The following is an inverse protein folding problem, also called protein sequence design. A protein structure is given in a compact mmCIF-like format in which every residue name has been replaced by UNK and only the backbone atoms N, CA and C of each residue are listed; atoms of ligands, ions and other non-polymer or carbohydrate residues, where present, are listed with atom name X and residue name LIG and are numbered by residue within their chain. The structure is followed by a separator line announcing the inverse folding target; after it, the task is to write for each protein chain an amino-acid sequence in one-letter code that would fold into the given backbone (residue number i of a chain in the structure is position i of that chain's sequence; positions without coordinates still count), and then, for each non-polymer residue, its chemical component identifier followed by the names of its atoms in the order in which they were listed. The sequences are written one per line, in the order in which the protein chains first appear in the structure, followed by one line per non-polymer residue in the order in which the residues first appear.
data_IF_174073309444
#
_entry.id   IF_174073309444
#
_cell.length_a   1.000
_cell.length_b   1.000
_cell.length_c   1.000
_cell.angle_alpha   90.00
_cell.angle_beta   90.00
_cell.angle_gamma   90.00
#
_symmetry.space_group_name_H-M   'P 1'
#
loop_
_entity.id
_entity.type
_entity.pdbx_description
1 polymer ?
#
# COMPACT_ATOMS: atom_id res chain seq x y z
N UNK A 1 24.79 -1.70 -4.52
CA UNK A 1 23.93 -3.34 -3.80
C UNK A 1 23.19 -2.93 -2.64
N UNK A 2 23.53 -2.48 -1.46
CA UNK A 2 22.80 -2.54 -0.39
C UNK A 2 21.40 -1.80 -0.19
N UNK A 3 21.81 -0.46 -0.52
CA UNK A 3 20.74 0.34 -0.38
C UNK A 3 19.32 0.45 -1.82
N UNK A 4 20.13 -0.11 -2.54
CA UNK A 4 19.43 -0.48 -4.20
C UNK A 4 17.13 -1.30 -3.53
N UNK A 5 17.68 -2.40 -3.28
CA UNK A 5 16.72 -3.11 -3.06
C UNK A 5 16.07 -2.50 -2.02
N UNK A 6 16.35 -2.21 -1.24
CA UNK A 6 15.86 -1.03 0.08
C UNK A 6 14.87 0.09 -0.29
N UNK A 7 15.29 1.04 -0.98
CA UNK A 7 14.71 1.98 -1.74
C UNK A 7 13.85 1.78 -2.51
N UNK A 8 14.01 1.19 -3.36
CA UNK A 8 13.31 0.33 -4.84
C UNK A 8 12.11 -0.06 -4.07
N UNK A 9 12.55 -0.95 -3.01
CA UNK A 9 11.18 -1.52 -2.46
C UNK A 9 10.06 -0.78 -1.30
N UNK A 10 10.75 0.01 -1.15
CA UNK A 10 10.14 1.10 0.01
C UNK A 10 9.18 2.09 -0.42
N UNK A 11 9.46 2.83 -2.16
CA UNK A 11 9.48 3.56 -2.16
C UNK A 11 8.93 3.17 -3.99
N UNK A 12 8.81 2.41 -4.31
CA UNK A 12 8.39 1.55 -5.47
C UNK A 12 8.33 2.32 -6.50
N UNK A 13 9.93 2.57 -6.74
CA UNK A 13 10.07 3.77 -7.78
C UNK A 13 11.84 3.67 -8.01
N UNK A 14 12.26 3.36 -9.58
CA UNK A 14 13.48 3.35 -9.26
C UNK A 14 14.57 4.39 -9.22
N UNK A 15 15.93 3.95 -8.55
CA UNK A 15 16.45 4.95 -7.95
C UNK A 15 16.88 6.46 -8.72
N UNK A 16 16.91 6.25 -10.33
CA UNK A 16 17.35 7.80 -10.70
C UNK A 16 15.81 8.59 -11.15
N UNK A 17 15.15 8.65 -10.11
CA UNK A 17 13.67 8.70 -10.24
C UNK A 17 13.20 9.20 -8.86
N UNK A 18 13.65 8.61 -8.11
CA UNK A 18 13.26 8.59 -6.50
C UNK A 18 13.76 10.47 -6.65
N UNK A 19 13.06 11.27 -5.40
CA UNK A 19 13.23 11.98 -4.88
C UNK A 19 13.82 11.99 -3.24
N UNK A 20 15.03 12.95 -3.36
CA UNK A 20 16.51 12.74 -2.53
C UNK A 20 15.59 12.98 -1.16
N UNK A 21 14.33 13.71 -0.83
CA UNK A 21 13.98 13.41 0.89
C UNK A 21 13.10 12.45 0.81
N UNK A 22 12.26 11.94 -0.41
CA UNK A 22 11.84 10.22 0.09
C UNK A 22 13.15 9.66 0.82
N UNK A 23 13.62 9.47 -0.17
CA UNK A 23 14.72 8.15 -0.01
C UNK A 23 15.35 8.61 1.50
N UNK A 24 16.50 9.99 1.45
CA UNK A 24 16.68 10.48 2.78
C UNK A 24 15.53 9.74 3.93
N UNK A 25 14.27 10.47 4.06
CA UNK A 25 13.42 9.41 4.93
C UNK A 25 13.61 8.41 5.21
N UNK A 26 13.30 7.40 4.35
CA UNK A 26 13.24 5.90 4.62
C UNK A 26 14.83 5.35 5.03
N UNK A 27 16.26 6.20 5.39
CA UNK A 27 17.54 5.89 5.25
C UNK A 27 17.03 6.37 7.21
N UNK A 28 16.81 7.61 7.19
CA UNK A 28 16.38 8.06 8.04
C UNK A 28 15.86 7.29 9.39
N UNK A 29 14.75 7.12 9.08
CA UNK A 29 14.05 6.21 9.94
C UNK A 29 14.23 4.92 10.10
N UNK A 30 14.82 4.19 9.16
CA UNK A 30 15.74 3.00 9.48
C UNK A 30 16.88 3.10 10.31
N UNK A 31 17.34 4.08 10.42
CA UNK A 31 18.70 4.32 11.36
C UNK A 31 18.61 5.07 12.47
N UNK A 32 16.74 5.76 12.59
CA UNK A 32 16.47 6.24 13.82
C UNK A 32 16.58 5.47 15.73
N UNK A 33 16.36 3.83 15.23
CA UNK A 33 16.40 3.73 16.47
C UNK A 33 16.91 1.80 16.03
N UNK A 34 17.43 1.11 17.13
CA UNK A 34 17.87 -0.44 16.86
C UNK A 34 16.36 -1.31 16.54
N UNK A 35 15.02 -0.80 17.03
CA UNK A 35 14.21 -1.63 16.43
C UNK A 35 13.97 -0.88 15.37
N UNK A 36 13.69 0.06 14.69
CA UNK A 36 13.40 0.45 13.21
C UNK A 36 14.35 -0.38 12.56
N UNK A 37 15.22 -1.00 12.79
CA UNK A 37 15.81 -2.44 11.56
C UNK A 37 15.16 -3.70 11.87
N UNK A 38 14.08 -3.98 12.70
CA UNK A 38 13.28 -4.99 12.45
C UNK A 38 12.06 -5.07 11.65
N UNK A 39 12.34 -5.71 10.61
CA UNK A 39 11.22 -6.30 9.44
C UNK A 39 9.84 -7.11 10.21
N UNK A 40 8.71 -6.44 10.21
CA UNK A 40 8.01 -7.44 11.01
C UNK A 40 6.51 -8.02 9.35
N UNK A 41 7.39 -9.50 9.37
CA UNK A 41 6.12 -9.97 8.43
C UNK A 41 4.79 -10.74 9.04
N UNK A 42 3.58 -10.50 8.34
CA UNK A 42 2.37 -10.95 9.53
C UNK A 42 2.33 -12.34 9.52
N UNK A 43 2.19 -13.30 10.37
CA UNK A 43 1.94 -14.71 10.67
C UNK A 43 0.77 -14.60 9.62
N UNK A 44 -0.55 -14.02 9.59
CA UNK A 44 -1.90 -13.87 8.78
C UNK A 44 -1.74 -13.43 7.68
N UNK A 45 -2.94 -13.39 6.12
CA UNK A 45 -3.02 -12.42 5.48
C UNK A 45 -3.12 -10.97 6.27
N UNK A 46 -2.59 -10.26 5.04
CA UNK A 46 -3.56 -8.34 5.13
C UNK A 46 -4.77 -8.04 5.40
N UNK A 47 -5.79 -8.92 4.70
CA UNK A 47 -6.99 -8.52 4.66
C UNK A 47 -7.50 -8.95 6.30
N UNK A 48 -7.12 -10.78 6.90
CA UNK A 48 -7.48 -10.85 8.59
C UNK A 48 -6.96 -9.58 9.31
N UNK A 49 -5.49 -8.93 9.08
CA UNK A 49 -4.99 -8.31 10.11
C UNK A 49 -6.11 -7.02 10.07
N UNK A 50 -6.44 -6.22 8.90
CA UNK A 50 -7.52 -5.59 9.06
C UNK A 50 -8.72 -5.41 9.24
N UNK A 51 -9.22 -6.73 9.66
CA UNK A 51 -10.40 -6.84 10.16
C UNK A 51 -10.59 -6.55 11.12
N UNK A 52 -10.03 -6.76 12.27
CA UNK A 52 -10.16 -6.14 13.82
C UNK A 52 -10.69 -4.56 13.16
N UNK A 53 -10.26 -4.12 12.56
CA UNK A 53 -10.44 -2.53 12.43
C UNK A 53 -12.39 -2.70 12.30
N UNK A 54 -12.48 -3.38 11.14
CA UNK A 54 -13.86 -3.33 10.86
C UNK A 54 -14.75 -3.91 12.25
N UNK A 55 -14.24 -4.72 13.05
CA UNK A 55 -14.92 -5.63 14.18
C UNK A 55 -14.90 -3.83 15.14
N UNK A 56 -13.84 -3.25 15.09
CA UNK A 56 -14.08 -2.07 16.30
C UNK A 56 -15.28 -1.21 15.83
N UNK A 57 -15.35 -0.78 14.36
CA UNK A 57 -16.26 0.16 14.16
C UNK A 57 -17.41 -0.10 14.34
N UNK A 58 -18.07 -1.72 13.53
CA UNK A 58 -19.52 -2.10 14.55
C UNK A 58 -19.79 -2.49 15.53
N UNK A 59 -18.54 -2.59 16.31
CA UNK A 59 -18.87 -2.71 18.08
C UNK A 59 -19.28 -1.17 18.57
N UNK A 60 -19.28 0.27 17.63
CA UNK A 60 -19.60 1.19 18.42
C UNK A 60 -20.43 1.98 17.09
N UNK A 61 -21.35 0.96 16.50
CA UNK A 61 -22.89 0.96 15.96
C UNK A 61 -22.48 1.77 14.32
N UNK A 62 -21.29 2.05 14.27
CA UNK A 62 -20.47 2.12 12.82
C UNK A 62 -21.32 1.02 11.85
N UNK A 63 -21.24 1.18 10.46
CA UNK A 63 -21.68 0.26 9.11
C UNK A 63 -20.65 -0.09 8.28
N UNK A 64 -20.31 -0.93 8.34
CA UNK A 64 -19.69 -1.49 6.69
C UNK A 64 -20.46 -1.80 5.36
N UNK A 65 -20.33 -1.43 4.19
CA UNK A 65 -20.79 -2.21 3.15
C UNK A 65 -20.40 -2.32 1.80
N UNK A 66 -19.91 -3.37 2.11
CA UNK A 66 -18.80 -4.41 1.01
C UNK A 66 -19.66 -4.40 -0.28
N UNK A 67 -18.84 -4.24 -1.75
CA UNK A 67 -19.36 -4.12 -2.54
C UNK A 67 -20.45 -3.17 -2.98
N UNK A 68 -20.28 -2.23 -2.79
CA UNK A 68 -21.64 -1.01 -2.75
C UNK A 68 -20.37 -0.07 -3.29
N UNK A 69 -20.43 -0.09 -4.54
CA UNK A 69 -19.95 1.32 -5.64
C UNK A 69 -20.38 2.25 -5.16
N UNK A 70 -19.50 3.69 -4.80
CA UNK A 70 -20.07 4.78 -5.05
C UNK A 70 -20.19 5.17 -6.67
N UNK A 71 -21.44 5.99 -7.04
CA UNK A 71 -21.03 6.49 -8.46
C UNK A 71 -20.97 7.76 -8.67
N UNK A 72 -20.80 8.35 -7.66
CA UNK A 72 -20.93 10.09 -7.38
C UNK A 72 -21.17 10.32 -6.31
N UNK A 73 -21.08 11.95 -5.72
CA UNK A 73 -21.05 12.42 -4.90
C UNK A 73 -21.37 13.99 -4.46
N UNK A 74 -22.40 14.74 -4.16
CA UNK A 74 -22.08 16.13 -4.15
C UNK A 74 -22.27 16.73 -2.86
N UNK A 75 -21.84 18.12 -2.81
CA UNK A 75 -21.98 18.27 -1.45
C UNK A 75 -22.10 20.00 -1.40
N UNK A 76 -22.81 20.14 -0.60
CA UNK A 76 -22.75 21.97 -0.31
C UNK A 76 -22.14 22.17 0.69
N UNK A 77 -22.21 23.49 1.40
CA UNK A 77 -21.78 23.63 2.45
C UNK A 77 -22.18 23.08 4.23
N UNK A 78 -23.06 21.94 4.24
CA UNK A 78 -23.79 21.65 5.37
C UNK A 78 -23.86 20.39 5.40
N UNK A 79 -23.88 19.78 4.11
CA UNK A 79 -23.97 18.19 3.73
C UNK A 79 -23.53 17.70 2.41
N UNK A 80 -23.54 16.08 2.45
CA UNK A 80 -23.03 15.56 1.29
C UNK A 80 -23.83 14.97 1.22
N UNK A 81 -24.20 14.70 -0.41
CA UNK A 81 -24.77 13.56 -1.07
C UNK A 81 -24.26 12.24 -1.38
N UNK A 82 -24.63 11.15 -1.23
CA UNK A 82 -23.47 10.07 -2.03
C UNK A 82 -24.24 9.08 -2.86
N UNK A 83 -24.36 8.72 -3.99
CA UNK A 83 -25.06 8.30 -4.72
C UNK A 83 -23.98 6.72 -4.85
N UNK A 84 -25.48 5.65 -4.75
CA UNK A 84 -24.59 4.34 -4.38
C UNK A 84 -25.06 3.41 -5.21
N UNK A 85 -24.22 2.97 -6.41
CA UNK A 85 -24.60 1.93 -7.40
C UNK A 85 -25.91 0.97 -6.58
N UNK A 86 -26.62 0.86 -7.92
CA UNK A 86 -27.95 -0.11 -7.79
C UNK A 86 -29.13 0.86 -6.32
N UNK A 87 -28.87 1.96 -5.71
CA UNK A 87 -29.55 2.77 -5.07
C UNK A 87 -30.29 3.62 -6.24
N UNK A 88 -31.68 3.70 -5.07
CA UNK A 88 -32.75 4.77 -5.93
C UNK A 88 -32.45 6.39 -5.50
N UNK A 89 -32.29 6.44 -4.18
CA UNK A 89 -32.00 7.74 -3.44
C UNK A 89 -30.65 8.24 -3.07
N UNK A 90 -29.86 9.35 -3.36
CA UNK A 90 -28.68 9.24 -2.82
C UNK A 90 -28.90 9.28 -0.96
N UNK A 91 -27.75 8.34 -0.15
CA UNK A 91 -27.54 9.19 0.97
C UNK A 91 -26.83 10.30 1.27
N UNK A 92 -27.62 10.84 2.47
CA UNK A 92 -26.87 11.99 3.11
C UNK A 92 -26.31 11.98 4.49
N UNK A 93 -24.93 12.69 4.19
CA UNK A 93 -24.23 12.64 5.42
C UNK A 93 -23.98 14.27 5.87
N UNK A 94 -23.46 14.35 7.21
CA UNK A 94 -22.94 15.68 7.64
C UNK A 94 -21.34 15.78 7.29
N UNK A 95 -20.46 14.76 7.19
CA UNK A 95 -18.96 14.92 6.22
C UNK A 95 -18.61 13.38 5.36
N UNK A 96 -18.15 13.72 4.39
CA UNK A 96 -17.29 12.45 3.98
C UNK A 96 -16.02 12.48 3.97
N UNK A 97 -15.40 11.67 3.68
CA UNK A 97 -14.01 11.54 4.10
C UNK A 97 -13.73 10.10 2.68
N UNK A 98 -13.47 10.80 1.90
CA UNK A 98 -13.04 10.47 0.56
C UNK A 98 -11.31 9.64 0.66
N UNK A 99 -11.09 8.16 0.68
CA UNK A 99 -9.97 7.40 1.12
C UNK A 99 -9.74 6.74 -0.01
N UNK A 100 -9.67 7.12 -1.67
CA UNK A 100 -9.56 6.29 -2.12
C UNK A 100 -8.12 6.67 -3.13
N UNK A 101 -7.24 6.07 -4.01
CA UNK A 101 -6.02 6.15 -4.68
C UNK A 101 -6.55 7.68 -5.63
N UNK A 102 -5.46 8.19 -5.72
CA UNK A 102 -6.02 9.63 -6.72
C UNK A 102 -6.55 9.31 -7.73
N UNK A 103 -6.05 8.41 -8.73
CA UNK A 103 -6.45 8.11 -10.08
C UNK A 103 -8.03 7.79 -9.88
N UNK A 104 -8.57 6.90 -8.91
CA UNK A 104 -9.39 6.62 -8.49
C UNK A 104 -10.66 7.78 -8.07
N UNK A 105 -9.92 8.42 -7.59
CA UNK A 105 -10.94 9.87 -6.59
C UNK A 105 -10.71 10.62 -8.03
N UNK A 106 -10.11 10.88 -8.95
CA UNK A 106 -10.39 11.83 -10.17
C UNK A 106 -11.10 11.55 -10.81
N UNK A 107 -11.99 10.17 -10.98
CA UNK A 107 -12.87 9.43 -11.76
C UNK A 107 -14.16 9.87 -11.08
N UNK A 108 -14.23 10.55 -9.38
CA UNK A 108 -15.07 10.47 -8.91
C UNK A 108 -15.50 11.64 -8.96
N UNK A 109 -14.72 12.72 -8.45
CA UNK A 109 -14.66 14.25 -8.74
C UNK A 109 -15.93 14.93 -9.20
N UNK A 110 -16.85 15.18 -8.69
CA UNK A 110 -18.00 16.21 -9.76
C UNK A 110 -16.75 17.54 -10.36
N UNK A 111 -17.28 17.88 -11.65
CA UNK A 111 -16.99 19.43 -11.90
C UNK A 111 -17.42 20.25 -12.13
N UNK A 112 -16.79 20.38 -10.10
CA UNK A 112 -17.11 22.27 -10.01
C UNK A 112 -15.84 22.98 -9.49
N UNK A 113 -15.96 24.38 -9.16
CA UNK A 113 -15.17 24.81 -8.72
C UNK A 113 -14.10 24.49 -7.79
N UNK A 114 -15.28 23.76 -6.47
CA UNK A 114 -14.15 23.08 -5.55
C UNK A 114 -13.25 22.17 -5.65
N UNK A 115 -13.65 21.17 -6.99
CA UNK A 115 -12.87 20.30 -6.95
C UNK A 115 -11.31 21.02 -7.77
N UNK A 116 -11.90 21.35 -8.77
CA UNK A 116 -10.77 22.50 -9.67
C UNK A 116 -9.32 22.27 -8.87
N UNK A 117 -9.29 22.47 -7.78
CA UNK A 117 -7.72 22.67 -6.98
C UNK A 117 -7.30 21.17 -6.63
N UNK A 118 -8.22 20.64 -6.48
CA UNK A 118 -7.79 18.48 -6.13
C UNK A 118 -7.64 17.97 -7.54
N UNK A 119 -8.09 18.51 -8.45
CA UNK A 119 -8.02 17.84 -9.66
C UNK A 119 -6.64 18.33 -10.62
N UNK A 120 -6.36 19.51 -10.36
CA UNK A 120 -4.85 20.34 -10.43
C UNK A 120 -3.71 19.42 -10.07
N UNK A 121 -3.81 19.34 -8.57
CA UNK A 121 -2.80 18.45 -7.33
C UNK A 121 -2.76 16.99 -7.78
N UNK A 122 -3.65 16.26 -8.46
CA UNK A 122 -4.24 15.07 -8.62
C UNK A 122 -3.37 14.91 -10.07
N UNK A 123 -3.18 15.64 -11.14
CA UNK A 123 -2.59 15.51 -12.55
C UNK A 123 -1.12 15.53 -12.42
N UNK A 124 -0.39 15.37 -11.10
CA UNK A 124 1.03 15.89 -11.09
C UNK A 124 1.18 14.21 -10.74
N UNK A 125 0.61 13.31 -10.37
CA UNK A 125 0.60 12.18 -9.75
C UNK A 125 1.45 10.99 -10.84
N UNK A 126 1.79 10.32 -10.67
CA UNK A 126 2.39 8.90 -11.78
C UNK A 126 1.98 7.64 -11.29
N UNK A 127 1.54 6.87 -11.49
CA UNK A 127 1.24 5.34 -11.26
C UNK A 127 2.88 4.41 -10.88
N UNK A 128 3.34 3.98 -9.87
CA UNK A 128 4.36 3.08 -10.09
C UNK A 128 3.63 1.65 -9.82
N UNK A 129 4.18 0.62 -10.43
CA UNK A 129 3.40 -0.67 -10.30
C UNK A 129 4.15 -1.28 -9.69
N UNK A 130 3.38 -2.71 -8.90
CA UNK A 130 4.03 -3.83 -8.37
C UNK A 130 3.75 -4.80 -8.60
N UNK A 131 4.68 -5.93 -9.16
CA UNK A 131 4.37 -7.24 -9.70
C UNK A 131 4.40 -7.99 -8.54
N UNK A 132 3.35 -8.82 -7.99
CA UNK A 132 3.49 -10.54 -6.86
C UNK A 132 3.41 -11.57 -8.20
N UNK A 133 4.69 -12.22 -7.69
CA UNK A 133 4.57 -13.68 -8.45
C UNK A 133 4.56 -14.74 -7.48
N UNK A 134 3.51 -15.82 -7.65
CA UNK A 134 3.12 -16.47 -6.80
C UNK A 134 3.56 -17.90 -7.26
N UNK A 135 4.21 -19.04 -6.84
CA UNK A 135 4.64 -20.22 -7.07
C UNK A 135 4.87 -21.24 -5.79
N UNK A 136 4.07 -22.29 -6.49
CA UNK A 136 3.78 -23.56 -5.71
C UNK A 136 4.82 -24.52 -6.03
N UNK A 137 5.29 -25.30 -5.21
CA UNK A 137 6.34 -26.46 -5.49
C UNK A 137 5.82 -27.68 -4.99
N UNK A 138 6.00 -28.69 -5.69
CA UNK A 138 5.88 -29.97 -4.85
C UNK A 138 6.79 -30.37 -3.99
N UNK A 139 8.00 -29.50 -3.29
CA UNK A 139 8.82 -29.88 -2.23
C UNK A 139 9.39 -28.46 -1.63
N UNK A 140 9.95 -29.00 -0.72
CA UNK A 140 10.75 -27.78 -0.18
C UNK A 140 11.55 -27.36 -1.19
N UNK A 141 12.01 -26.06 -0.83
CA UNK A 141 13.18 -25.07 -2.00
C UNK A 141 13.81 -24.70 -1.00
N UNK A 142 13.50 -24.36 0.06
CA UNK A 142 14.49 -22.93 0.77
C UNK A 142 13.76 -23.70 2.30
N UNK A 143 15.00 -23.07 3.07
CA UNK A 143 14.49 -23.20 4.94
C UNK A 143 14.32 -22.09 4.91
N UNK A 144 14.80 -20.58 4.52
CA UNK A 144 14.46 -19.03 4.47
C UNK A 144 13.11 -18.77 4.58
N UNK A 145 12.62 -18.19 5.78
CA UNK A 145 11.60 -17.35 5.58
C UNK A 145 10.89 -16.48 4.47
N UNK A 146 12.31 -15.18 4.57
CA UNK A 146 12.20 -14.76 3.15
C UNK A 146 13.84 -14.08 3.01
N UNK A 147 13.78 -13.69 1.81
CA UNK A 147 15.50 -13.55 1.17
C UNK A 147 15.31 -12.52 0.37
N UNK A 148 16.28 -11.46 0.66
CA UNK A 148 16.52 -10.61 -0.92
C UNK A 148 17.35 -10.74 -1.98
N UNK A 149 16.70 -10.95 -3.43
CA UNK A 149 17.27 -11.07 -4.15
C UNK A 149 18.36 -10.47 -5.22
N UNK A 150 19.43 -10.15 -5.10
CA UNK A 150 20.31 -9.27 -5.08
C UNK A 150 20.65 -9.13 -6.61
N UNK A 151 20.94 -8.08 -7.76
CA UNK A 151 20.95 -7.54 -8.40
C UNK A 151 20.19 -8.55 -9.84
N UNK A 152 19.02 -8.42 -9.28
CA UNK A 152 17.86 -9.37 -10.30
C UNK A 152 16.61 -8.62 -10.36
N UNK A 153 15.75 -9.51 -11.31
CA UNK A 153 14.54 -8.29 -11.56
C UNK A 153 13.81 -8.52 -9.99
N UNK A 154 13.66 -9.78 -9.27
CA UNK A 154 13.15 -10.22 -8.33
C UNK A 154 13.95 -9.74 -7.27
N UNK A 155 13.27 -8.93 -6.30
CA UNK A 155 13.73 -8.14 -5.58
C UNK A 155 13.46 -9.28 -4.01
N UNK A 156 12.34 -9.70 -3.97
CA UNK A 156 12.19 -9.92 -2.16
C UNK A 156 11.47 -11.54 -2.88
N UNK A 157 11.81 -12.77 -2.21
CA UNK A 157 11.11 -13.77 -1.76
C UNK A 157 10.47 -14.13 -0.50
N UNK A 158 9.24 -14.21 -0.44
CA UNK A 158 8.10 -14.49 0.87
C UNK A 158 7.91 -16.45 1.20
N UNK A 159 8.96 -16.83 2.09
CA UNK A 159 7.85 -18.27 2.09
C UNK A 159 6.88 -18.62 2.90
N UNK A 160 5.60 -18.16 2.14
CA UNK A 160 4.21 -18.25 2.75
C UNK A 160 3.91 -19.51 3.21
N UNK A 161 4.48 -20.43 2.75
CA UNK A 161 3.65 -21.98 3.57
C UNK A 161 4.90 -21.91 4.77
N UNK A 162 5.57 -21.18 4.75
CA UNK A 162 6.51 -21.05 6.42
C UNK A 162 5.93 -20.16 7.18
N UNK A 163 6.07 -19.12 7.01
CA UNK A 163 5.37 -17.49 7.05
C UNK A 163 3.90 -17.80 7.73
N UNK A 164 3.04 -18.18 7.30
CA UNK A 164 1.58 -18.55 6.65
C UNK A 164 0.90 -19.92 6.75
N UNK A 165 1.80 -21.03 7.73
CA UNK A 165 1.59 -22.37 7.58
C UNK A 165 -0.42 -22.81 7.59
N UNK A 166 -0.99 -22.17 8.47
CA UNK A 166 -2.48 -22.40 8.68
C UNK A 166 -3.48 -22.12 7.11
N UNK A 167 -2.47 -21.54 6.58
CA UNK A 167 -3.55 -21.58 4.92
C UNK A 167 -3.10 -22.53 4.33
N UNK A 168 -1.77 -23.16 4.29
CA UNK A 168 -1.94 -24.57 3.14
C UNK A 168 -2.21 -25.39 3.71
N UNK A 169 -3.26 -26.01 5.25
CA UNK A 169 -3.64 -26.68 5.25
C UNK A 169 -5.17 -27.04 4.94
N UNK A 170 -5.64 -25.76 4.03
CA UNK A 170 -6.81 -26.42 3.41
C UNK A 170 -6.63 -27.38 2.09
N UNK A 171 -5.91 -27.49 1.73
CA UNK A 171 -5.34 -28.69 0.86
C UNK A 171 -5.38 -29.88 1.09
N UNK A 172 -6.39 -30.44 1.39
CA UNK A 172 -6.12 -31.99 2.33
C UNK A 172 -5.09 -32.51 3.02
N UNK A 173 -4.26 -31.76 3.48
CA UNK A 173 -3.47 -32.41 4.57
C UNK A 173 -1.90 -32.67 3.70
N UNK A 174 -1.49 -32.37 2.61
CA UNK A 174 -0.54 -32.72 1.90
C UNK A 174 0.45 -32.04 0.96
N UNK A 175 0.37 -31.16 1.80
CA UNK A 175 1.59 -30.03 1.51
C UNK A 175 2.87 -29.89 2.35
N UNK A 176 3.83 -30.96 1.42
CA UNK A 176 4.97 -31.46 1.83
C UNK A 176 6.29 -30.21 0.78
N UNK A 177 5.17 -29.05 0.24
CA UNK A 177 5.69 -28.54 -0.69
C UNK A 177 5.52 -27.21 -0.59
N UNK A 178 6.76 -26.21 -1.44
CA UNK A 178 6.93 -24.76 -1.03
C UNK A 178 5.69 -23.75 -1.77
N UNK A 179 5.17 -22.83 -0.74
CA UNK A 179 4.94 -21.88 -1.36
C UNK A 179 5.37 -20.43 -1.47
N UNK A 180 5.74 -20.07 -2.26
CA UNK A 180 6.45 -18.52 -2.61
C UNK A 180 6.06 -17.44 -2.89
N UNK A 181 6.14 -16.59 -2.34
CA UNK A 181 5.77 -15.12 -2.78
C UNK A 181 6.54 -13.99 -3.28
N UNK A 182 6.74 -14.14 -5.04
CA UNK A 182 7.88 -13.09 -5.27
C UNK A 182 7.41 -11.30 -5.32
N UNK A 183 8.33 -10.60 -4.66
CA UNK A 183 7.50 -9.21 -5.27
C UNK A 183 8.47 -8.43 -6.11
N UNK A 184 8.07 -7.95 -7.32
CA UNK A 184 8.99 -6.98 -7.96
C UNK A 184 8.15 -5.38 -7.65
N UNK A 185 9.02 -4.51 -6.87
CA UNK A 185 8.61 -3.27 -6.90
C UNK A 185 9.20 -2.81 -8.07
N UNK A 186 8.31 -1.43 -8.40
CA UNK A 186 8.90 -0.51 -9.51
C UNK A 186 8.63 -1.82 -11.02
N UNK A 187 7.91 -2.44 -11.18
CA UNK A 187 7.81 -3.63 -11.93
C UNK A 187 7.53 -3.14 -13.10
N UNK A 188 7.76 -2.03 -13.73
CA UNK A 188 7.63 -1.31 -15.12
C UNK A 188 7.89 -1.99 -16.54
N UNK A 189 9.26 -2.90 -16.02
CA UNK A 189 9.21 -3.61 -17.24
C UNK A 189 8.76 -4.95 -17.15
N UNK A 190 7.99 -5.11 -16.68
CA UNK A 190 6.88 -6.32 -16.44
C UNK A 190 5.50 -6.21 -16.78
N UNK A 191 5.17 -5.43 -16.72
CA UNK A 191 3.84 -4.80 -17.21
C UNK A 191 3.37 -5.03 -18.81
N UNK A 192 4.32 -5.12 -19.68
CA UNK A 192 4.61 -5.56 -21.12
C UNK A 192 4.26 -7.13 -21.31
N UNK A 193 4.89 -7.59 -20.38
CA UNK A 193 5.04 -8.79 -20.80
C UNK A 193 3.75 -10.02 -20.27
N UNK A 194 4.00 -10.93 -20.91
CA UNK A 194 2.65 -12.15 -20.91
C UNK A 194 2.58 -12.56 -19.09
N UNK A 195 2.15 -13.36 -18.80
CA UNK A 195 2.13 -13.57 -17.13
C UNK A 195 2.67 -15.03 -17.56
N UNK A 196 3.07 -15.79 -18.79
CA UNK A 196 3.91 -17.05 -18.60
C UNK A 196 5.55 -16.44 -18.78
N UNK A 197 5.84 -15.42 -19.54
CA UNK A 197 7.32 -15.09 -19.75
C UNK A 197 7.84 -14.45 -18.52
N UNK A 198 7.02 -13.99 -16.91
CA UNK A 198 6.98 -13.52 -16.13
C UNK A 198 6.99 -14.60 -15.40
N UNK A 199 6.67 -15.86 -15.28
CA UNK A 199 6.96 -16.81 -14.29
C UNK A 199 7.95 -17.86 -15.05
N UNK A 200 8.39 -17.90 -16.23
CA UNK A 200 9.81 -18.09 -17.17
C UNK A 200 10.55 -17.81 -16.74
N UNK A 201 10.71 -16.08 -16.19
CA UNK A 201 11.71 -15.03 -15.84
C UNK A 201 12.01 -15.27 -14.38
N UNK A 202 10.94 -15.63 -13.28
CA UNK A 202 10.99 -16.14 -12.07
C UNK A 202 11.48 -17.33 -11.48
N UNK A 203 11.10 -18.46 -12.26
CA UNK A 203 11.52 -19.97 -12.10
C UNK A 203 12.95 -19.81 -12.57
N UNK A 204 13.86 -19.08 -13.13
CA UNK A 204 14.99 -18.86 -13.87
C UNK A 204 15.70 -18.11 -12.55
N UNK A 205 15.11 -17.11 -12.00
CA UNK A 205 15.77 -16.22 -10.89
C UNK A 205 16.02 -17.31 -9.40
N UNK A 206 14.71 -17.95 -9.23
CA UNK A 206 14.33 -18.64 -8.10
C UNK A 206 15.39 -20.30 -8.12
N UNK A 207 15.52 -20.81 -9.21
CA UNK A 207 16.72 -21.90 -9.42
C UNK A 207 17.92 -21.87 -9.56
N UNK A 208 18.22 -20.16 -9.66
CA UNK A 208 19.53 -20.13 -9.27
C UNK A 208 19.72 -19.60 -8.38
N UNK A 209 18.82 -18.92 -6.91
CA UNK A 209 19.50 -18.69 -5.89
C UNK A 209 19.36 -20.09 -5.27
N UNK A 210 18.29 -20.57 -5.59
CA UNK A 210 17.93 -21.99 -4.20
C UNK A 210 18.37 -22.95 -5.27
N UNK A 211 18.92 -23.45 -4.99
CA UNK A 211 19.81 -25.26 -5.83
C UNK A 211 18.52 -26.21 -5.72
N UNK A 212 17.62 -26.28 -4.25
CA UNK A 212 16.33 -27.43 -4.48
C UNK A 212 15.32 -27.25 -5.37
N UNK A 213 15.25 -25.90 -6.21
CA UNK A 213 13.83 -25.58 -6.85
C UNK A 213 14.40 -25.54 -8.35
N UNK A 214 15.53 -26.04 -8.45
CA UNK A 214 16.29 -27.02 -9.97
C UNK A 214 15.89 -28.44 -10.25
N UNK A 215 15.30 -29.21 -9.05
CA UNK A 215 14.26 -30.33 -8.76
C UNK A 215 12.83 -30.53 -8.68
N UNK A 216 13.06 -29.07 -8.09
CA UNK A 216 11.44 -29.00 -7.94
C UNK A 216 10.24 -28.43 -9.13
N UNK A 217 9.42 -29.71 -8.86
CA UNK A 217 8.14 -29.08 -9.80
C UNK A 217 7.61 -27.98 -9.76
N UNK A 218 7.12 -27.30 -10.65
CA UNK A 218 6.21 -26.03 -10.35
C UNK A 218 4.47 -26.48 -10.36
N UNK A 219 4.04 -26.91 -9.34
CA UNK A 219 2.39 -27.50 -9.33
C UNK A 219 1.45 -26.38 -9.67
N UNK A 220 1.71 -24.92 -9.28
CA UNK A 220 0.86 -23.87 -9.94
C UNK A 220 1.30 -22.25 -9.69
N UNK A 221 0.95 -21.68 -10.72
CA UNK A 221 1.99 -20.42 -10.37
C UNK A 221 0.69 -19.22 -10.95
N UNK A 222 0.34 -18.19 -10.37
CA UNK A 222 -0.44 -16.70 -10.61
C UNK A 222 0.47 -15.66 -10.48
N UNK A 223 0.40 -14.82 -11.36
CA UNK A 223 1.01 -13.24 -11.39
C UNK A 223 -0.25 -12.35 -11.55
N UNK A 224 -0.02 -11.51 -10.54
CA UNK A 224 -0.35 -10.25 -10.18
C UNK A 224 -0.16 -8.82 -10.80
N UNK A 225 -0.28 -8.25 -11.60
CA UNK A 225 0.11 -6.97 -12.13
C UNK A 225 -0.88 -6.06 -11.18
N UNK A 226 -0.44 -5.03 -10.29
CA UNK A 226 -0.91 -3.54 -9.74
C UNK A 226 -0.60 -2.51 -10.60
N UNK A 227 -1.34 -2.46 -11.91
CA UNK A 227 -0.57 -1.43 -12.36
C UNK A 227 -0.43 -0.17 -11.78
N UNK A 228 -1.50 0.22 -10.61
CA UNK A 228 -1.97 1.50 -9.90
C UNK A 228 -1.56 1.19 -8.81
N UNK A 229 -0.39 0.45 -8.16
CA UNK A 229 0.34 0.03 -7.15
C UNK A 229 0.07 1.68 -5.73
N UNK A 230 0.76 2.40 -6.18
CA UNK A 230 1.31 2.96 -5.73
C UNK A 230 1.18 4.64 -6.61
N UNK A 231 1.71 5.60 -5.93
CA UNK A 231 2.02 6.85 -6.37
C UNK A 231 4.07 6.72 -6.82
N UNK A 232 4.11 7.60 -7.75
CA UNK A 232 6.09 7.35 -7.77
C UNK A 232 6.42 8.80 -7.37
N UNK A 233 7.24 8.43 -5.91
CA UNK A 233 7.32 9.87 -5.34
C UNK A 233 8.50 10.41 -5.70
N UNK A 234 8.34 11.02 -6.76
CA UNK A 234 9.42 12.06 -7.80
C UNK A 234 9.39 13.29 -7.23
N UNK A 235 10.87 13.89 -7.64
CA UNK A 235 11.13 14.73 -6.93
C UNK A 235 10.16 16.12 -7.52
N UNK A 236 9.91 16.85 -6.61
CA UNK A 236 8.66 17.95 -6.36
C UNK A 236 7.61 17.40 -6.21
N UNK A 237 7.37 16.00 -6.12
CA UNK A 237 5.55 15.57 -5.81
C UNK A 237 4.83 16.03 -4.61
N UNK A 238 5.56 16.27 -3.25
CA UNK A 238 5.31 16.54 -2.00
C UNK A 238 4.37 17.96 -1.97
N UNK A 239 4.53 18.86 -3.25
CA UNK A 239 4.50 20.04 -3.56
C UNK A 239 2.60 20.31 -3.46
N UNK A 240 2.49 19.05 -4.07
CA UNK A 240 1.18 18.80 -5.21
C UNK A 240 0.39 17.33 -4.25
N UNK A 241 1.13 17.36 -3.08
CA UNK A 241 0.53 16.50 -1.90
C UNK A 241 -1.06 17.22 -0.87
N UNK A 242 -2.11 16.55 -1.15
CA UNK A 242 -3.38 18.01 -0.57
C UNK A 242 -3.09 17.39 0.92
N UNK A 243 -3.46 18.13 1.77
CA UNK A 243 -3.88 18.51 3.03
C UNK A 243 -5.35 17.26 3.03
N UNK A 244 -5.47 16.59 4.16
CA UNK A 244 -6.95 16.15 4.66
C UNK A 244 -8.38 17.23 4.65
N UNK A 245 -8.41 18.47 4.80
CA UNK A 245 -9.10 19.61 4.43
C UNK A 245 -8.94 19.81 2.88
N UNK A 246 -10.08 20.31 2.28
CA UNK A 246 -10.79 20.71 1.31
C UNK A 246 -11.30 21.96 1.35
N UNK A 247 -11.23 22.64 -0.13
CA UNK A 247 -12.05 23.67 -0.49
C UNK A 247 -13.71 23.86 -0.39
N UNK A 248 -14.04 22.25 -0.10
CA UNK A 248 -15.32 21.83 -0.01
C UNK A 248 -15.26 21.45 1.96
N UNK A 249 -16.02 22.38 2.74
CA UNK A 249 -15.77 22.19 4.16
C UNK A 249 -16.22 20.89 4.85
N UNK A 250 -17.52 20.21 3.94
CA UNK A 250 -17.81 18.48 4.53
C UNK A 250 -17.04 17.69 3.88
N UNK A 251 -16.21 17.86 2.90
CA UNK A 251 -15.37 16.84 2.24
C UNK A 251 -14.01 16.99 2.55
N UNK A 252 -12.83 15.89 2.84
CA UNK A 252 -12.05 15.82 3.65
C UNK A 252 -11.71 14.27 2.70
N UNK A 253 -10.18 14.31 2.44
CA UNK A 253 -9.30 12.98 1.73
C UNK A 253 -8.57 12.70 3.30
N UNK A 254 -8.16 11.34 2.32
CA UNK A 254 -7.63 10.43 3.23
C UNK A 254 -7.21 9.60 2.21
N UNK A 255 -5.53 9.05 2.15
CA UNK A 255 -4.92 8.21 1.46
C UNK A 255 -3.40 8.76 1.73
N UNK A 256 -2.66 7.63 0.72
CA UNK A 256 -1.20 7.26 1.23
C UNK A 256 -0.59 8.34 0.48
N UNK A 257 -0.78 8.92 -0.63
CA UNK A 257 -0.69 10.02 -1.92
C UNK A 257 -1.37 11.46 -1.17
N UNK A 258 -1.82 11.81 0.14
CA UNK A 258 -1.87 13.11 0.84
C UNK A 258 -1.00 13.36 1.62
N UNK A 259 -0.78 14.48 2.38
CA UNK A 259 0.35 15.45 2.73
C UNK A 259 0.43 14.88 3.97
N UNK A 260 0.43 13.62 4.08
CA UNK A 260 1.03 13.04 5.64
C UNK A 260 2.17 13.43 6.20
N UNK A 261 3.61 13.18 5.49
CA UNK A 261 4.81 13.49 6.33
C UNK A 261 5.65 12.30 5.62
N UNK A 262 4.93 11.39 5.70
CA UNK A 262 5.55 9.79 4.66
C UNK A 262 5.34 9.64 3.51
N UNK A 263 5.52 8.82 2.70
CA UNK A 263 6.08 8.20 1.64
C UNK A 263 4.79 7.25 1.33
N UNK A 264 4.49 6.88 -0.19
CA UNK A 264 3.01 5.40 -0.30
C UNK A 264 3.32 4.51 0.73
N UNK A 265 3.07 4.27 1.39
CA UNK A 265 3.29 3.06 2.50
C UNK A 265 2.10 2.87 3.50
N UNK A 266 2.00 1.78 3.71
CA UNK A 266 0.81 1.18 5.14
C UNK A 266 0.63 2.80 5.82
N UNK A 267 1.82 2.55 6.02
CA UNK A 267 2.35 3.59 7.33
C UNK A 267 1.58 5.19 7.20
N UNK A 268 1.90 5.91 5.72
CA UNK A 268 1.22 6.85 5.30
C UNK A 268 -0.65 7.03 5.16
N UNK A 269 -0.84 5.30 4.85
CA UNK A 269 -2.31 5.18 4.74
C UNK A 269 -2.75 5.34 5.81
N UNK A 270 -2.36 4.60 6.78
CA UNK A 270 -3.03 4.77 8.14
C UNK A 270 -3.10 6.17 8.62
N UNK A 271 -1.96 7.20 8.60
CA UNK A 271 -1.89 8.24 9.25
C UNK A 271 -2.70 9.38 8.43
N UNK A 272 -2.73 9.00 7.16
CA UNK A 272 -3.64 9.76 6.46
C UNK A 272 -5.25 9.62 7.23
N UNK A 273 -5.45 8.33 7.57
CA UNK A 273 -7.16 8.41 7.79
C UNK A 273 -6.50 9.31 9.33
N UNK A 274 -6.14 9.17 10.57
CA UNK A 274 -5.87 9.86 11.36
C UNK A 274 -5.93 11.02 11.08
N UNK A 275 -4.78 11.51 10.35
CA UNK A 275 -5.24 13.34 10.10
C UNK A 275 -6.52 13.52 9.87
N UNK A 276 -6.94 12.40 8.78
CA UNK A 276 -8.93 13.07 8.40
C UNK A 276 -9.75 12.93 9.49
N UNK A 277 -9.19 11.79 10.50
CA UNK A 277 -10.32 11.92 11.51
C UNK A 277 -10.08 12.78 12.43
N UNK A 278 -8.77 13.58 12.56
CA UNK A 278 -8.67 15.04 13.22
C UNK A 278 -9.57 16.12 12.38
N UNK A 279 -9.57 15.79 11.31
CA UNK A 279 -10.24 17.01 10.22
C UNK A 279 -11.50 16.92 10.31
N UNK A 280 -12.19 16.15 10.52
CA UNK A 280 -13.58 16.13 11.10
C UNK A 280 -13.87 16.33 11.89
N UNK A 281 -13.05 15.56 13.25
CA UNK A 281 -13.50 15.60 14.31
C UNK A 281 -13.38 17.75 14.97
N UNK A 282 -12.46 18.41 14.47
CA UNK A 282 -12.47 20.21 14.35
C UNK A 282 -13.66 20.28 13.58
N UNK A 283 -14.07 20.34 12.45
CA UNK A 283 -14.93 20.52 11.77
C UNK A 283 -16.56 20.65 12.34
N UNK A 284 -16.37 19.60 13.37
CA UNK A 284 -18.03 18.89 13.63
C UNK A 284 -17.93 19.69 15.24
N UNK A 285 -16.98 20.44 15.60
CA UNK A 285 -16.52 21.32 17.03
C UNK A 285 -15.83 20.39 18.34
N UNK A 286 -15.25 19.50 17.95
CA UNK A 286 -15.19 18.68 19.10
C UNK A 286 -13.71 18.04 18.87
N UNK A 287 -12.79 19.03 18.93
CA UNK A 287 -11.33 18.60 18.50
C UNK A 287 -11.28 17.21 19.23
N UNK A 288 -10.54 16.47 18.72
CA UNK A 288 -9.57 15.51 18.72
C UNK A 288 -8.40 15.16 18.16
N UNK A 289 -6.90 14.21 19.13
CA UNK A 289 -5.74 14.02 18.39
C UNK A 289 -5.58 12.65 18.36
N UNK A 290 -5.44 12.14 17.15
CA UNK A 290 -5.70 10.92 17.10
C UNK A 290 -3.92 10.32 16.50
N UNK A 291 -3.50 10.90 15.63
CA UNK A 291 -2.22 10.29 15.35
C UNK A 291 -1.18 10.32 16.25
N UNK A 292 -0.75 9.26 16.39
CA UNK A 292 0.42 8.52 16.83
C UNK A 292 1.71 9.37 16.82
N UNK A 293 2.40 9.63 17.83
CA UNK A 293 3.81 10.64 17.68
C UNK A 293 4.69 9.08 16.92
N UNK A 294 5.68 9.74 16.30
CA UNK A 294 6.55 9.35 15.38
C UNK A 294 7.69 8.34 16.67
N UNK A 295 8.13 7.39 16.67
CA UNK A 295 9.17 6.67 17.10
C UNK A 295 10.26 7.74 17.59
N UNK A 296 11.01 7.95 18.73
CA UNK A 296 11.75 8.78 19.81
C UNK A 296 13.10 8.42 18.53
N UNK A 297 14.04 9.32 18.26
CA UNK A 297 15.51 9.11 17.91
C UNK A 297 15.95 8.32 18.77
N UNK A 298 17.38 7.48 18.89
CA UNK A 298 18.04 7.00 20.23
C UNK A 298 19.40 7.00 19.35
N UNK A 299 20.54 6.91 20.68
CA UNK A 299 22.13 7.25 20.06
C UNK A 299 22.38 8.39 19.39
N UNK A 300 23.34 8.38 18.02
CA UNK A 300 23.63 9.45 17.47
C UNK A 300 23.02 10.49 16.85
N UNK A 301 21.16 9.10 16.40
CA UNK A 301 20.30 10.46 15.43
C UNK A 301 19.74 11.39 16.24
N UNK A 302 19.93 11.50 17.83
CA UNK A 302 18.88 12.68 19.04
C UNK A 302 20.13 13.69 18.00
N UNK A 303 21.25 13.52 17.48
CA UNK A 303 21.56 15.14 17.01
C UNK A 303 21.06 15.48 15.61
N UNK A 304 20.42 14.55 15.02
CA UNK A 304 19.97 15.15 14.02
C UNK A 304 18.04 15.39 13.98
N UNK A 305 17.08 15.33 15.05
CA UNK A 305 16.07 15.40 15.10
C UNK A 305 15.63 16.71 15.87
#
# INVERSE_FOLDING_TARGET
RFWHPILVSALSEDLDRISVSAAAQVVRESMKSPEARHMGVPALPLTDLYNAAGDYVRARGGTLHFRCPVESFSADASQVRVRVRDQQDPKRFDYLVVALPFDALDSLLPSTAESTPIREKISHFENSPITGIHLWFDRQISELDHAVLLDRTIQWMFHKSRLQPIRTQGDNGRSSGSYIELVVSSSKTLIEKSRAEIVDLALAEVREFFPAAREANLVKSTVIKEVNATYSPRPGIDAFRPTPVTAWPPVFLAGDWTATGWPATMEGAVRSGYLAAEAVTQAAGVPGHFLSPDLPASGLMRLFT
#
